data_IF_606924609698
#
_entry.id   IF_606924609698
#
_cell.length_a   1.000
_cell.length_b   1.000
_cell.length_c   1.000
_cell.angle_alpha   90.00
_cell.angle_beta   90.00
_cell.angle_gamma   90.00
#
_symmetry.space_group_name_H-M   'P 1'
#
loop_
_entity.id
_entity.type
_entity.pdbx_description
1 polymer ?
#
# COMPACT_ATOMS: atom_id res chain seq x y z
N UNK A 1 17.28 21.48 -8.19
CA UNK A 1 17.58 20.11 -7.07
C UNK A 1 17.02 19.36 -8.36
N UNK A 2 18.12 18.04 -8.16
CA UNK A 2 17.77 16.79 -8.63
C UNK A 2 16.89 16.28 -7.53
N UNK A 3 15.92 15.16 -7.56
CA UNK A 3 15.28 14.33 -6.25
C UNK A 3 15.99 13.67 -6.17
N UNK A 4 16.91 13.53 -5.34
CA UNK A 4 17.38 12.58 -4.01
C UNK A 4 17.16 10.96 -4.49
N UNK A 5 17.71 9.88 -4.94
CA UNK A 5 16.91 9.00 -4.51
C UNK A 5 16.44 8.46 -3.17
N UNK A 6 15.36 7.66 -3.36
CA UNK A 6 14.95 6.97 -1.58
C UNK A 6 15.78 6.35 -0.78
N UNK A 7 16.33 6.68 0.09
CA UNK A 7 16.61 5.80 0.59
C UNK A 7 16.15 4.35 0.87
N UNK A 8 16.30 3.46 0.46
CA UNK A 8 16.07 2.28 0.74
C UNK A 8 16.78 0.83 1.76
N UNK A 9 16.83 1.21 3.28
CA UNK A 9 17.81 0.30 3.70
C UNK A 9 17.03 0.04 4.79
N UNK A 10 17.43 -1.39 5.66
CA UNK A 10 16.30 -1.79 7.00
C UNK A 10 16.79 -0.74 7.53
N UNK A 11 15.55 -0.67 8.54
CA UNK A 11 15.60 0.10 9.61
C UNK A 11 15.14 1.37 9.09
N UNK A 12 15.31 1.81 8.29
CA UNK A 12 14.37 2.95 7.51
C UNK A 12 13.06 3.51 7.63
N UNK A 13 13.09 4.73 8.03
CA UNK A 13 11.10 4.93 8.34
C UNK A 13 10.60 5.49 6.92
N UNK A 14 9.69 5.53 6.59
CA UNK A 14 8.66 5.74 5.33
C UNK A 14 7.23 6.50 5.43
N UNK A 15 7.41 7.70 5.11
CA UNK A 15 5.60 7.67 4.21
C UNK A 15 5.83 7.50 3.67
N UNK A 16 4.62 6.23 3.51
CA UNK A 16 4.18 5.58 2.31
C UNK A 16 2.32 6.14 2.09
N UNK A 17 2.32 6.89 0.68
CA UNK A 17 1.24 6.96 0.26
C UNK A 17 0.63 6.80 -1.20
N UNK A 18 -0.47 6.55 -1.22
CA UNK A 18 -0.82 5.67 -2.63
C UNK A 18 -2.19 6.02 -2.89
N UNK A 19 -2.56 6.98 -4.10
CA UNK A 19 -3.83 7.00 -4.16
C UNK A 19 -4.37 6.59 -5.77
N UNK A 20 -6.03 6.34 -5.77
CA UNK A 20 -6.73 6.12 -6.75
C UNK A 20 -6.31 7.09 -7.79
N UNK A 21 -6.48 6.00 -9.32
CA UNK A 21 -6.31 7.02 -10.61
C UNK A 21 -7.63 7.83 -10.43
N UNK A 22 -7.65 8.91 -11.13
CA UNK A 22 -8.66 10.26 -11.26
C UNK A 22 -9.03 10.49 -9.50
N UNK A 23 -8.10 10.25 -9.13
CA UNK A 23 -9.10 10.13 -7.33
C UNK A 23 -9.86 9.17 -7.00
N UNK A 24 -10.04 8.31 -7.68
CA UNK A 24 -11.23 7.03 -7.85
C UNK A 24 -11.50 6.78 -6.29
N UNK A 25 -12.08 6.30 -5.87
CA UNK A 25 -12.18 5.44 -4.34
C UNK A 25 -11.49 4.38 -4.83
N UNK A 26 -10.53 3.80 -3.95
CA UNK A 26 -9.76 2.60 -4.01
C UNK A 26 -10.24 1.85 -2.94
N UNK A 27 -11.22 2.50 -1.93
CA UNK A 27 -12.48 1.55 -0.79
C UNK A 27 -13.86 2.21 -1.40
N UNK A 28 -14.38 1.24 -1.80
CA UNK A 28 -16.32 1.52 -1.41
C UNK A 28 -16.86 0.76 -0.84
N UNK A 29 -16.20 0.11 0.20
CA UNK A 29 -16.82 -0.63 0.84
C UNK A 29 -16.02 -1.03 2.55
N UNK A 30 -16.38 -1.05 3.25
CA UNK A 30 -15.48 -1.76 4.33
C UNK A 30 -14.99 -3.38 4.17
N UNK A 31 -15.64 -4.08 3.26
CA UNK A 31 -14.71 -4.76 2.99
C UNK A 31 -13.40 -4.71 1.92
N UNK A 32 -13.54 -3.37 1.23
CA UNK A 32 -12.34 -3.31 0.85
C UNK A 32 -11.00 -2.56 1.69
N UNK A 33 -11.54 -1.66 2.61
CA UNK A 33 -10.07 -1.52 3.98
C UNK A 33 -10.26 -3.16 4.73
N UNK A 34 -11.22 -3.77 4.97
CA UNK A 34 -10.64 -4.89 5.60
C UNK A 34 -9.73 -5.70 4.84
N UNK A 35 -9.84 -5.76 3.73
CA UNK A 35 -8.80 -6.93 2.56
C UNK A 35 -7.73 -5.70 2.32
N UNK A 36 -7.36 -4.41 2.44
CA UNK A 36 -6.24 -3.88 2.50
C UNK A 36 -5.45 -4.00 3.67
N UNK A 37 -6.25 -3.91 5.21
CA UNK A 37 -5.28 -4.02 6.20
C UNK A 37 -5.24 -5.47 6.50
N UNK A 38 -5.79 -6.65 6.07
CA UNK A 38 -5.38 -8.08 6.33
C UNK A 38 -3.82 -8.30 5.44
N UNK A 39 -4.11 -7.56 4.16
CA UNK A 39 -2.71 -7.72 3.65
C UNK A 39 -1.86 -7.19 4.09
N UNK A 40 -1.66 -5.90 5.09
CA UNK A 40 -0.77 -4.84 5.66
C UNK A 40 -0.15 -6.07 6.86
N UNK A 41 -1.20 -7.04 7.27
CA UNK A 41 -0.96 -7.34 8.90
C UNK A 41 -0.12 -7.97 8.40
N UNK A 42 -0.39 -9.38 6.93
CA UNK A 42 0.76 -9.71 6.88
C UNK A 42 2.11 -9.95 6.30
N UNK A 43 2.05 -8.76 5.86
CA UNK A 43 3.58 -8.13 5.58
C UNK A 43 4.33 -7.82 7.19
N UNK A 44 3.67 -7.05 7.90
CA UNK A 44 3.96 -7.03 9.14
C UNK A 44 4.30 -8.69 10.18
N UNK A 45 3.36 -9.78 9.85
CA UNK A 45 3.78 -11.20 10.91
C UNK A 45 4.67 -11.33 9.74
N UNK A 46 5.04 -11.40 8.60
CA UNK A 46 5.90 -11.92 7.83
C UNK A 46 7.69 -11.11 8.56
N UNK A 47 7.56 -9.83 8.89
CA UNK A 47 8.66 -9.55 9.27
C UNK A 47 9.31 -8.54 8.44
N UNK A 48 8.79 -8.09 6.67
CA UNK A 48 8.97 -7.27 6.37
C UNK A 48 8.48 -6.03 6.40
N UNK A 49 7.92 -5.65 7.34
CA UNK A 49 7.79 -4.21 7.31
C UNK A 49 7.30 -3.93 8.88
N UNK A 50 7.78 -3.12 9.62
CA UNK A 50 6.73 -2.27 10.80
C UNK A 50 5.71 -1.31 10.13
N UNK A 51 4.46 -1.34 10.77
CA UNK A 51 3.94 -0.07 11.05
C UNK A 51 3.02 0.54 11.74
N UNK A 52 3.81 1.75 11.94
CA UNK A 52 3.31 2.59 12.76
C UNK A 52 2.22 3.34 13.23
N UNK A 53 1.53 3.89 11.97
CA UNK A 53 0.38 4.28 12.35
C UNK A 53 0.20 4.31 10.57
N UNK A 54 -1.59 3.97 10.52
CA UNK A 54 -2.22 4.32 8.69
C UNK A 54 -3.10 5.19 9.24
N UNK A 55 -3.61 5.63 8.06
CA UNK A 55 -4.87 6.19 7.67
C UNK A 55 -5.49 5.61 6.11
N UNK A 56 -6.61 5.56 6.41
CA UNK A 56 -7.19 5.03 5.01
C UNK A 56 -8.67 5.99 4.50
N UNK A 57 -8.22 6.99 3.38
CA UNK A 57 -9.33 7.51 3.08
C UNK A 57 -10.03 6.96 1.83
N UNK A 58 -11.14 7.54 1.78
CA UNK A 58 -11.89 6.70 -0.08
C UNK A 58 -11.24 6.32 -1.26
N UNK A 59 -10.35 7.33 -0.91
CA UNK A 59 -9.55 7.22 -2.72
C UNK A 59 -8.21 7.43 -2.20
N UNK A 60 -7.34 7.34 -1.22
CA UNK A 60 -6.08 7.26 -0.76
C UNK A 60 -5.49 6.66 0.34
N UNK A 61 -4.51 6.18 0.73
CA UNK A 61 -4.11 5.87 1.89
C UNK A 61 -2.21 6.55 2.52
N UNK A 62 -2.30 6.30 3.90
CA UNK A 62 -1.22 7.17 4.54
C UNK A 62 -0.72 5.64 5.08
N UNK A 63 0.53 5.16 5.29
CA UNK A 63 1.64 4.49 5.88
C UNK A 63 2.45 5.23 6.66
N UNK A 64 2.76 4.79 7.87
CA UNK A 64 4.49 5.45 8.42
C UNK A 64 4.83 3.89 9.02
N UNK A 65 5.66 3.27 7.91
CA UNK A 65 6.68 2.19 8.13
C UNK A 65 8.10 2.35 8.18
N UNK A 66 8.44 1.29 9.12
CA UNK A 66 9.94 0.82 8.88
C UNK A 66 10.20 -0.52 8.40
N UNK A 67 11.22 -0.09 7.44
CA UNK A 67 11.19 -1.11 6.87
C UNK A 67 12.43 -2.07 7.36
N UNK A 68 12.13 -3.80 6.98
CA UNK A 68 12.59 -4.44 7.19
C UNK A 68 14.29 -4.97 6.41
N UNK A 69 14.23 -6.47 6.36
CA UNK A 69 15.39 -6.89 5.40
C UNK A 69 14.78 -6.98 3.32
N UNK A 70 13.76 -6.55 3.35
CA UNK A 70 13.22 -6.44 1.97
C UNK A 70 13.14 -5.03 1.58
N UNK A 71 13.43 -5.08 0.72
CA UNK A 71 13.19 -3.03 -0.22
C UNK A 71 11.75 -3.24 -0.17
N UNK A 72 11.43 -1.95 0.28
CA UNK A 72 10.40 -1.18 0.58
C UNK A 72 9.58 -1.28 -0.81
N UNK A 73 9.73 -1.47 -1.54
CA UNK A 73 9.01 -1.76 -3.49
C UNK A 73 8.82 -2.97 -3.29
N UNK A 74 9.37 -4.06 -2.75
CA UNK A 74 9.30 -5.43 -2.99
C UNK A 74 7.72 -5.92 -2.12
N UNK A 75 7.88 -5.07 -0.71
CA UNK A 75 6.77 -5.00 0.49
C UNK A 75 5.75 -4.44 -0.24
N UNK A 76 5.64 -3.11 -1.08
CA UNK A 76 4.73 -2.78 -1.61
C UNK A 76 3.75 -3.33 -2.65
N UNK A 77 4.94 -3.89 -4.03
CA UNK A 77 4.43 -4.24 -4.91
C UNK A 77 3.40 -5.66 -4.25
N UNK A 78 3.83 -6.67 -3.54
CA UNK A 78 2.97 -7.65 -2.90
C UNK A 78 1.83 -7.05 -2.42
N UNK A 79 1.66 -6.45 -1.70
CA UNK A 79 0.42 -5.85 -0.63
C UNK A 79 -0.31 -5.07 -1.74
N UNK A 80 -0.03 -4.27 -2.44
CA UNK A 80 -0.92 -3.91 -3.83
C UNK A 80 -1.71 -4.27 -4.85
N UNK A 81 -0.49 -5.05 -5.34
CA UNK A 81 -0.73 -6.28 -6.37
C UNK A 81 -1.77 -7.22 -6.28
N UNK A 82 -1.83 -7.78 -4.61
CA UNK A 82 -2.57 -8.20 -4.37
C UNK A 82 -4.15 -7.86 -4.24
N UNK A 83 -3.98 -6.58 -3.33
CA UNK A 83 -5.21 -5.77 -3.21
C UNK A 83 -5.89 -5.31 -4.64
N UNK A 84 -5.46 -4.90 -5.80
CA UNK A 84 -5.92 -4.43 -6.57
C UNK A 84 -6.25 -5.61 -7.70
N UNK A 85 -6.36 -6.74 -7.94
CA UNK A 85 -6.72 -8.22 -8.54
C UNK A 85 -8.57 -8.62 -7.48
N UNK A 86 -8.11 -8.72 -6.20
CA UNK A 86 -9.42 -8.72 -5.29
C UNK A 86 -10.21 -7.62 -5.80
N UNK A 87 -10.03 -6.07 -5.53
CA UNK A 87 -10.83 -5.03 -5.86
C UNK A 87 -11.42 -5.13 -7.15
N UNK A 88 -10.79 -5.48 -8.25
CA UNK A 88 -11.01 -6.02 -9.21
C UNK A 88 -12.36 -6.60 -9.93
N UNK A 89 -11.53 -8.27 -9.22
CA UNK A 89 -12.90 -9.11 -8.87
C UNK A 89 -14.08 -8.50 -8.31
N UNK A 90 -14.19 -8.01 -7.32
CA UNK A 90 -15.24 -7.80 -6.67
C UNK A 90 -16.01 -6.53 -7.26
N UNK A 91 -15.49 -5.60 -7.95
CA UNK A 91 -16.04 -4.35 -8.29
C UNK A 91 -16.34 -4.54 -9.82
N UNK A 92 -15.92 -6.35 -10.43
CA UNK A 92 -16.01 -6.14 -11.67
C UNK A 92 -15.46 -5.15 -12.84
N UNK A 93 -14.20 -4.53 -12.60
CA UNK A 93 -13.12 -3.48 -12.98
C UNK A 93 -12.27 -4.04 -13.52
N UNK A 94 -11.57 -3.83 -14.59
CA UNK A 94 -10.37 -3.97 -14.99
C UNK A 94 -9.49 -2.55 -15.05
N UNK A 95 -8.08 -3.05 -15.45
CA UNK A 95 -6.59 -2.41 -15.20
C UNK A 95 -6.58 -1.66 -14.07
N UNK A 96 -5.59 -0.40 -13.98
CA UNK A 96 -5.17 -0.05 -13.09
C UNK A 96 -5.80 0.49 -11.65
N UNK A 97 -5.38 0.55 -10.31
CA UNK A 97 -6.53 1.23 -9.43
C UNK A 97 -5.30 2.50 -8.70
N UNK A 98 -4.29 2.26 -8.50
CA UNK A 98 -3.60 3.13 -8.51
C UNK A 98 -2.65 4.04 -9.34
N UNK A 99 -2.33 5.21 -8.97
CA UNK A 99 -1.47 6.37 -9.31
C UNK A 99 -0.33 5.67 -9.82
N UNK A 100 0.73 5.69 -10.89
CA UNK A 100 1.64 5.94 -10.80
C UNK A 100 2.69 6.74 -10.10
#
# INVERSE_FOLDING_TARGET
MVRQPRLDAPGALHHVMGRGIERTNIYRTDQDRNDFLNRLANQCLEGNIIVYAWSLLPNHFHLLVRTGHHPLSKVMKKLLTGYVVNFNLRHKRTGHLFQN
#
